data_IF_315638758445
#
_entry.id   IF_315638758445
#
_cell.length_a   1.000
_cell.length_b   1.000
_cell.length_c   1.000
_cell.angle_alpha   90.00
_cell.angle_beta   90.00
_cell.angle_gamma   90.00
#
_symmetry.space_group_name_H-M   'P 1'
#
loop_
_entity.id
_entity.type
_entity.pdbx_description
1 polymer ?
#
# COMPACT_ATOMS: atom_id res chain seq x y z
N UNK A 1 -12.97 -32.33 53.75
CA UNK A 1 -11.98 -30.63 54.25
C UNK A 1 -11.99 -29.64 53.58
N UNK A 2 -12.89 -28.92 54.18
CA UNK A 2 -13.46 -27.72 53.50
C UNK A 2 -12.23 -26.34 53.90
N UNK A 3 -11.36 -26.19 52.63
CA UNK A 3 -10.58 -24.94 52.95
C UNK A 3 -10.87 -24.08 53.29
N UNK A 4 -10.94 -23.53 54.49
CA UNK A 4 -10.78 -21.83 55.02
C UNK A 4 -11.12 -20.92 54.11
N UNK A 5 -12.13 -20.51 54.05
CA UNK A 5 -12.24 -18.91 52.76
C UNK A 5 -11.58 -18.19 52.39
N UNK A 6 -10.29 -17.62 53.37
CA UNK A 6 -9.49 -17.23 53.03
C UNK A 6 -8.44 -17.90 52.26
N UNK A 7 -7.73 -19.10 51.70
CA UNK A 7 -7.32 -19.75 51.22
C UNK A 7 -7.65 -20.35 49.88
N UNK A 8 -8.88 -20.45 50.15
CA UNK A 8 -9.65 -20.39 48.84
C UNK A 8 -9.61 -19.24 47.88
N UNK A 9 -10.03 -18.23 48.33
CA UNK A 9 -10.22 -16.97 47.74
C UNK A 9 -8.76 -16.75 47.56
N UNK A 10 -7.62 -16.90 47.97
CA UNK A 10 -5.50 -16.38 47.79
C UNK A 10 -5.63 -17.47 46.27
N UNK A 11 -5.97 -18.64 46.46
CA UNK A 11 -5.57 -19.50 45.84
C UNK A 11 -6.30 -19.25 43.89
N UNK A 12 -7.58 -18.43 44.40
CA UNK A 12 -8.53 -18.31 43.00
C UNK A 12 -7.86 -16.81 42.38
N UNK A 13 -7.04 -15.87 43.42
CA UNK A 13 -6.83 -14.28 42.66
C UNK A 13 -5.28 -14.75 42.36
N UNK A 14 -4.11 -15.59 42.98
CA UNK A 14 -3.21 -16.48 42.14
C UNK A 14 -3.18 -17.14 40.84
N UNK A 15 -4.11 -17.92 40.97
CA UNK A 15 -4.48 -18.75 39.67
C UNK A 15 -5.35 -17.49 38.30
N UNK A 16 -5.86 -16.56 38.99
CA UNK A 16 -6.78 -15.47 37.89
C UNK A 16 -5.19 -14.67 37.56
N UNK A 17 -4.45 -13.98 38.62
CA UNK A 17 -3.67 -13.24 37.86
C UNK A 17 -2.35 -14.32 37.18
N UNK A 18 -2.32 -15.82 37.25
CA UNK A 18 -1.26 -16.73 36.73
C UNK A 18 -1.84 -16.96 35.25
N UNK A 19 -3.12 -16.88 34.90
CA UNK A 19 -3.51 -17.52 34.00
C UNK A 19 -4.08 -15.67 33.38
N UNK A 20 -4.02 -14.61 33.70
CA UNK A 20 -3.63 -13.37 32.96
C UNK A 20 -1.97 -12.86 32.67
N UNK A 21 -1.27 -13.29 33.68
CA UNK A 21 -0.16 -13.21 32.91
C UNK A 21 0.38 -13.89 31.80
N UNK A 22 -0.28 -15.37 31.40
CA UNK A 22 -0.30 -15.98 30.86
C UNK A 22 -0.60 -15.71 29.50
N UNK A 23 -2.17 -15.03 29.31
CA UNK A 23 -2.43 -14.24 28.24
C UNK A 23 -1.98 -13.50 27.72
N UNK A 24 -1.16 -12.55 28.28
CA UNK A 24 -0.73 -11.32 28.43
C UNK A 24 0.77 -11.52 27.90
N UNK A 25 1.32 -12.69 27.79
CA UNK A 25 2.41 -12.92 27.42
C UNK A 25 2.17 -13.29 26.06
N UNK A 26 1.12 -14.61 26.02
CA UNK A 26 0.91 -14.84 24.89
C UNK A 26 0.91 -14.32 23.48
N UNK A 27 -0.32 -13.15 24.06
CA UNK A 27 -0.39 -12.11 23.31
C UNK A 27 0.91 -11.93 22.73
N UNK A 28 1.48 -11.12 23.81
CA UNK A 28 2.95 -10.40 23.24
C UNK A 28 3.87 -11.07 22.42
N UNK A 29 3.88 -12.61 22.62
CA UNK A 29 4.69 -13.11 21.95
C UNK A 29 4.25 -13.47 20.33
N UNK A 30 2.89 -13.63 20.23
CA UNK A 30 1.81 -13.60 18.81
C UNK A 30 2.61 -12.26 18.46
N UNK A 31 2.51 -11.44 19.03
CA UNK A 31 2.84 -9.97 18.64
C UNK A 31 4.15 -9.82 17.75
N UNK A 32 5.18 -10.40 18.96
CA UNK A 32 6.33 -10.40 19.09
C UNK A 32 7.05 -11.18 17.35
N UNK A 33 6.35 -11.98 17.06
CA UNK A 33 6.27 -12.79 15.73
C UNK A 33 6.07 -12.08 14.51
N UNK A 34 5.11 -11.62 14.48
CA UNK A 34 4.57 -10.61 13.27
C UNK A 34 5.30 -9.32 13.11
N UNK A 35 5.70 -8.82 14.60
CA UNK A 35 6.68 -7.48 14.79
C UNK A 35 8.09 -7.76 13.73
N UNK A 36 8.38 -9.03 13.85
CA UNK A 36 10.03 -9.17 13.64
C UNK A 36 10.11 -8.80 11.99
N UNK A 37 8.72 -8.68 10.98
CA UNK A 37 8.69 -8.18 9.64
C UNK A 37 8.09 -7.52 9.25
N UNK A 38 6.52 -7.16 10.29
CA UNK A 38 6.30 -5.67 9.53
C UNK A 38 6.89 -4.34 10.10
N UNK A 39 7.02 -3.71 9.04
CA UNK A 39 7.50 -2.05 9.32
C UNK A 39 6.53 -1.15 10.20
N UNK A 40 7.04 -0.32 10.91
CA UNK A 40 5.73 0.69 11.27
C UNK A 40 5.42 1.34 9.78
N UNK A 41 3.88 1.53 10.08
CA UNK A 41 3.13 2.54 9.46
C UNK A 41 3.66 3.47 9.33
N UNK A 42 3.49 4.48 8.41
CA UNK A 42 3.92 6.33 7.99
C UNK A 42 2.90 6.61 8.73
N UNK A 43 3.40 7.59 9.07
CA UNK A 43 2.35 8.67 10.00
C UNK A 43 1.94 9.40 9.76
N UNK A 44 0.87 9.68 9.81
CA UNK A 44 -0.36 10.74 9.38
C UNK A 44 0.28 11.35 9.45
N UNK A 45 0.45 12.21 7.68
CA UNK A 45 1.11 13.68 7.27
C UNK A 45 0.04 14.85 8.18
N UNK A 46 0.50 15.99 8.17
CA UNK A 46 -0.31 17.42 8.37
C UNK A 46 -1.32 17.12 7.72
N UNK A 47 -2.19 17.82 7.86
CA UNK A 47 -3.21 18.26 6.79
C UNK A 47 -3.03 18.97 5.76
N UNK A 48 -2.16 19.49 5.63
CA UNK A 48 -1.49 20.75 4.33
C UNK A 48 -0.69 19.50 3.64
N UNK A 49 -0.32 18.32 3.73
CA UNK A 49 0.08 17.20 3.09
C UNK A 49 -0.89 16.24 3.01
N UNK A 50 -1.77 16.56 3.49
CA UNK A 50 -3.18 15.01 2.79
C UNK A 50 -3.42 15.25 1.42
N UNK A 51 -3.81 17.05 0.74
CA UNK A 51 -3.96 17.24 -0.26
C UNK A 51 -5.71 17.63 -0.06
N UNK A 52 -6.71 17.37 -0.91
CA UNK A 52 -7.79 17.70 -1.24
C UNK A 52 -8.53 16.33 -0.59
N UNK A 53 -9.93 16.61 0.11
CA UNK A 53 -10.90 15.45 0.30
C UNK A 53 -11.33 15.26 -1.18
N UNK A 54 -11.40 13.91 -1.36
CA UNK A 54 -11.76 13.23 -2.58
C UNK A 54 -13.35 12.52 -1.49
N UNK A 55 -13.18 11.88 -0.83
CA UNK A 55 -14.42 10.90 -0.16
C UNK A 55 -14.14 10.85 1.42
N UNK A 56 -15.40 11.42 2.00
CA UNK A 56 -15.67 11.23 3.47
C UNK A 56 -15.94 12.55 4.32
N UNK A 57 -15.45 12.55 5.52
CA UNK A 57 -15.28 11.03 6.31
C UNK A 57 -16.78 10.43 6.24
N UNK A 58 -16.34 9.08 6.01
CA UNK A 58 -16.89 8.07 5.98
C UNK A 58 -17.00 7.13 7.69
N UNK A 59 -18.24 6.82 8.28
CA UNK A 59 -18.21 6.01 9.03
C UNK A 59 -17.94 4.75 8.54
N UNK A 60 -17.13 3.65 9.23
CA UNK A 60 -16.78 2.61 9.13
C UNK A 60 -16.09 1.77 10.13
N UNK A 61 -16.08 0.36 9.96
CA UNK A 61 -15.78 -0.32 10.87
C UNK A 61 -14.22 -0.79 10.25
N UNK A 62 -12.97 -0.29 11.18
CA UNK A 62 -12.21 -0.92 10.75
C UNK A 62 -12.14 -3.02 11.17
N UNK A 63 -11.68 -3.69 10.56
CA UNK A 63 -12.16 -4.99 10.60
C UNK A 63 -10.77 -5.30 10.88
N UNK A 64 -9.17 -5.89 10.37
CA UNK A 64 -8.58 -5.68 10.94
C UNK A 64 -7.70 -5.51 9.77
N UNK A 65 -6.25 -5.48 9.62
CA UNK A 65 -4.80 -5.72 8.70
C UNK A 65 -4.50 -7.37 8.62
N UNK A 66 -3.89 -8.30 7.25
CA UNK A 66 -3.23 -8.85 7.48
C UNK A 66 -2.35 -8.80 6.54
N UNK A 67 -1.48 -9.72 6.34
CA UNK A 67 -0.36 -9.96 5.44
C UNK A 67 -1.28 -10.25 3.97
N UNK A 68 -0.72 -9.71 2.81
CA UNK A 68 -1.28 -9.80 1.83
C UNK A 68 -1.16 -11.61 1.29
N UNK A 69 -2.44 -11.96 0.48
CA UNK A 69 -2.60 -13.47 0.56
C UNK A 69 -2.60 -13.88 1.28
N UNK A 70 -2.57 -14.07 2.88
CA UNK A 70 -2.41 -14.64 4.19
C UNK A 70 -3.72 -14.17 4.71
N UNK A 71 -4.86 -14.47 4.36
CA UNK A 71 -6.10 -14.07 4.75
C UNK A 71 -6.44 -14.42 6.40
N UNK A 72 -5.53 -15.33 7.35
CA UNK A 72 -5.61 -15.92 8.67
C UNK A 72 -4.77 -14.88 9.28
N UNK A 73 -3.49 -14.57 9.04
CA UNK A 73 -2.74 -14.00 9.48
C UNK A 73 -2.68 -12.78 10.02
N UNK A 74 -3.11 -12.38 10.87
CA UNK A 74 -3.68 -11.03 11.91
C UNK A 74 -2.26 -10.63 12.01
N UNK A 75 -2.10 -9.34 11.62
CA UNK A 75 -0.97 -8.81 12.00
C UNK A 75 -0.72 -8.29 13.84
N UNK A 76 -0.18 -8.84 14.14
CA UNK A 76 -0.41 -8.19 15.68
C UNK A 76 0.70 -7.13 16.12
N UNK A 77 1.23 -6.85 15.20
CA UNK A 77 2.00 -5.46 15.07
C UNK A 77 1.19 -4.22 15.05
N UNK A 78 1.81 -3.06 15.44
CA UNK A 78 1.24 -1.14 15.54
C UNK A 78 -0.28 -1.63 15.37
N UNK A 79 -1.11 -2.41 16.37
CA UNK A 79 -2.50 -2.26 16.47
C UNK A 79 -3.04 -2.57 15.07
N UNK A 80 -2.92 -3.42 13.96
CA UNK A 80 -3.18 -3.27 12.78
C UNK A 80 -4.22 -4.53 13.20
N UNK A 81 -3.98 -5.71 13.95
CA UNK A 81 -5.30 -6.51 14.15
C UNK A 81 -6.08 -6.09 14.86
N UNK A 82 -5.91 -4.75 15.73
CA UNK A 82 -7.11 -4.15 16.57
C UNK A 82 -8.37 -4.12 15.36
N UNK A 83 -9.74 -4.67 15.86
CA UNK A 83 -10.98 -4.41 15.50
C UNK A 83 -11.18 -2.92 15.93
N UNK A 84 -11.58 -1.73 15.24
CA UNK A 84 -11.91 -0.34 15.73
C UNK A 84 -13.00 -0.20 15.02
N UNK A 85 -13.91 0.96 15.68
CA UNK A 85 -14.98 2.03 14.96
C UNK A 85 -13.67 2.76 14.32
N UNK A 86 -13.72 3.10 13.34
CA UNK A 86 -13.23 3.87 12.19
C UNK A 86 -13.98 5.29 11.60
N UNK A 87 -13.42 6.07 11.08
CA UNK A 87 -14.05 7.41 10.41
C UNK A 87 -12.95 6.79 9.11
N UNK A 88 -13.47 7.14 7.40
CA UNK A 88 -12.62 6.67 6.58
C UNK A 88 -12.38 7.56 5.67
N UNK A 89 -11.50 8.33 5.22
CA UNK A 89 -11.13 9.60 4.63
C UNK A 89 -9.91 9.66 3.13
N UNK A 90 -10.97 9.67 1.67
CA UNK A 90 -9.90 9.60 1.10
C UNK A 90 -9.19 10.97 0.71
N UNK A 91 -8.06 11.20 0.30
CA UNK A 91 -7.46 12.44 0.25
C UNK A 91 -6.70 12.26 -1.17
N UNK A 92 -6.26 13.24 -1.32
CA UNK A 92 -5.61 12.71 -2.91
C UNK A 92 -4.45 12.42 -2.97
N UNK A 93 -3.19 12.52 -1.22
CA UNK A 93 -2.45 12.15 -1.29
C UNK A 93 -2.64 10.59 -0.34
N UNK A 94 -3.26 10.13 -0.29
CA UNK A 94 -3.89 8.85 0.56
C UNK A 94 -4.98 8.46 1.49
N UNK A 95 -5.06 7.39 1.86
CA UNK A 95 -5.92 7.23 2.90
C UNK A 95 -6.12 7.61 3.90
N UNK A 96 -6.95 8.09 4.69
CA UNK A 96 -6.98 8.33 6.18
C UNK A 96 -7.64 7.36 7.05
N UNK A 97 -7.53 6.14 7.73
CA UNK A 97 -8.53 5.76 8.34
C UNK A 97 -7.90 6.17 10.37
N UNK A 98 -9.13 7.15 10.54
CA UNK A 98 -9.19 7.43 11.73
C UNK A 98 -9.88 6.59 12.99
N UNK A 99 -9.28 5.66 13.70
CA UNK A 99 -9.72 4.83 14.85
C UNK A 99 -9.69 4.96 16.12
N UNK A 100 -11.01 4.96 16.59
CA UNK A 100 -11.30 5.08 18.17
C UNK A 100 -10.78 4.12 18.67
N UNK A 101 -9.79 4.36 19.53
CA UNK A 101 -8.96 3.69 20.56
C UNK A 101 -7.91 2.83 20.20
N UNK A 102 -7.64 3.05 18.88
CA UNK A 102 -6.41 2.44 18.51
C UNK A 102 -5.63 3.63 17.66
N UNK A 103 -4.21 3.32 17.46
CA UNK A 103 -3.54 4.52 16.57
C UNK A 103 -3.85 4.56 15.06
N UNK A 104 -4.01 5.66 14.29
CA UNK A 104 -4.50 6.06 13.02
C UNK A 104 -4.05 5.47 12.38
N UNK A 105 -4.27 4.67 11.19
CA UNK A 105 -3.63 4.19 9.74
C UNK A 105 -3.83 5.31 8.88
N UNK A 106 -2.11 5.76 8.32
CA UNK A 106 -1.98 6.61 6.66
C UNK A 106 -1.90 5.33 5.50
N UNK A 107 -2.38 5.28 4.67
CA UNK A 107 -1.96 4.61 3.53
C UNK A 107 -1.68 5.35 2.36
N UNK A 108 -0.18 6.02 2.09
CA UNK A 108 -0.04 6.41 1.06
C UNK A 108 -0.74 6.43 -0.27
N UNK A 109 -0.51 7.33 -1.37
CA UNK A 109 -1.79 6.85 -2.37
C UNK A 109 -0.94 5.96 -3.69
N UNK A 110 0.61 6.31 -3.21
CA UNK A 110 1.79 5.55 -4.00
C UNK A 110 2.10 4.17 -3.66
N UNK A 111 1.43 3.87 -2.12
CA UNK A 111 1.58 2.79 -1.84
C UNK A 111 0.47 2.17 -1.95
N UNK A 112 -0.86 2.43 -2.54
CA UNK A 112 -1.84 1.56 -2.75
C UNK A 112 -1.24 0.84 -3.71
N UNK A 113 -1.84 -0.71 -3.88
CA UNK A 113 -2.10 -1.58 -5.15
C UNK A 113 -3.14 -2.16 -5.84
N UNK A 114 -3.69 -2.16 -4.87
CA UNK A 114 -4.92 -2.89 -5.71
C UNK A 114 -6.20 -2.52 -4.41
N UNK A 115 -8.05 -3.01 -4.70
CA UNK A 115 -9.05 -2.51 -3.79
C UNK A 115 -9.96 -3.98 -4.21
N UNK A 116 -10.28 -4.92 -3.60
CA UNK A 116 -11.00 -5.56 -3.64
C UNK A 116 -12.09 -5.54 -2.61
N UNK A 117 -13.45 -6.14 -2.92
CA UNK A 117 -14.29 -6.32 -2.15
C UNK A 117 -14.32 -7.96 -1.93
N UNK A 118 -14.83 -8.00 -0.73
CA UNK A 118 -14.88 -9.40 0.25
C UNK A 118 -15.77 -9.63 0.80
N UNK A 119 -16.44 -10.86 1.12
CA UNK A 119 -17.66 -10.97 1.87
C UNK A 119 -16.85 -11.43 3.09
N UNK A 120 -15.74 -11.77 3.55
CA UNK A 120 -15.00 -11.87 4.83
C UNK A 120 -13.28 -11.62 4.54
N UNK A 121 -13.10 -11.33 6.14
CA UNK A 121 -11.90 -10.83 5.87
C UNK A 121 -11.20 -11.73 7.48
N UNK A 122 -9.96 -12.12 7.53
CA UNK A 122 -9.54 -12.75 9.07
C UNK A 122 -10.45 -13.52 9.66
N UNK A 123 -10.65 -14.49 9.70
CA UNK A 123 -11.70 -15.43 9.79
C UNK A 123 -13.23 -14.82 10.45
N UNK A 124 -13.49 -13.80 9.78
CA UNK A 124 -15.01 -13.08 9.84
C UNK A 124 -15.68 -12.88 8.35
N UNK A 125 -16.70 -13.79 8.40
CA UNK A 125 -17.57 -13.72 7.64
C UNK A 125 -19.15 -12.65 7.04
N UNK A 126 -18.85 -11.79 6.97
CA UNK A 126 -20.52 -10.90 6.75
C UNK A 126 -21.42 -11.76 6.34
N UNK A 127 -21.45 -11.94 4.89
CA UNK A 127 -22.68 -12.96 3.96
C UNK A 127 -22.99 -11.64 3.30
N UNK A 128 -22.62 -10.75 2.84
CA UNK A 128 -22.23 -9.94 1.92
C UNK A 128 -21.09 -9.26 1.67
N UNK A 129 -20.52 -9.10 0.36
CA UNK A 129 -19.60 -7.87 -0.63
C UNK A 129 -19.41 -6.68 0.22
N UNK A 130 -19.39 -6.77 1.55
CA UNK A 130 -18.96 -5.25 1.98
C UNK A 130 -17.95 -5.06 3.04
N UNK A 131 -17.02 -5.89 3.07
CA UNK A 131 -15.76 -5.28 3.00
C UNK A 131 -14.69 -5.01 1.90
N UNK A 132 -14.13 -3.40 2.00
CA UNK A 132 -13.26 -3.04 1.07
C UNK A 132 -12.31 -3.08 1.44
N UNK A 133 -10.91 -4.23 1.16
CA UNK A 133 -10.09 -4.56 1.20
C UNK A 133 -8.83 -3.74 0.33
N UNK A 134 -8.05 -3.20 1.35
CA UNK A 134 -7.09 -2.45 0.18
C UNK A 134 -5.65 -2.82 0.73
N UNK A 135 -5.26 -3.27 -0.84
CA UNK A 135 -4.17 -3.68 -0.66
C UNK A 135 -2.82 -3.17 -0.89
N UNK A 136 -2.00 -2.26 -0.02
CA UNK A 136 -0.36 -1.45 0.15
C UNK A 136 0.65 -2.44 0.82
N UNK A 137 1.68 -1.86 -0.03
CA UNK A 137 3.21 -2.02 0.83
C UNK A 137 3.54 -0.82 1.67
N UNK A 138 3.78 -1.25 3.34
CA UNK A 138 4.06 -0.65 3.74
C UNK A 138 5.70 -0.92 3.68
N UNK A 139 6.13 1.33 3.13
CA UNK A 139 7.41 1.69 3.27
C UNK A 139 8.23 1.59 4.61
N UNK A 140 9.35 0.90 4.18
CA UNK A 140 10.22 1.17 5.07
C UNK A 140 10.40 2.19 5.36
N UNK A 141 10.39 2.59 6.96
CA UNK A 141 11.51 3.68 6.96
C UNK A 141 12.42 4.27 7.18
N UNK A 142 12.74 5.68 6.60
CA UNK A 142 14.55 5.64 5.47
C UNK A 142 15.72 5.45 7.09
N UNK A 143 15.88 4.32 6.54
CA UNK A 143 17.14 4.25 6.99
C UNK A 143 17.98 5.04 7.46
N UNK A 144 18.30 5.42 8.80
CA UNK A 144 19.39 6.30 9.21
C UNK A 144 21.03 6.00 8.03
N UNK A 145 21.14 7.35 7.10
CA UNK A 145 22.38 6.85 6.35
C UNK A 145 23.75 6.53 7.07
N UNK A 146 24.27 6.16 8.44
CA UNK A 146 25.06 5.82 9.37
C UNK A 146 24.72 4.42 9.64
N UNK A 147 23.45 3.56 9.40
CA UNK A 147 23.29 2.31 10.33
C UNK A 147 24.64 1.61 9.35
N UNK A 148 24.23 0.25 10.26
CA UNK A 148 25.27 -0.85 9.31
C UNK A 148 25.06 -1.78 8.44
N UNK A 149 23.88 -1.66 8.22
CA UNK A 149 23.48 -2.31 7.57
C UNK A 149 22.13 -2.00 7.32
N UNK A 150 21.56 -1.75 5.97
CA UNK A 150 20.03 -1.44 5.69
C UNK A 150 19.17 -2.53 5.79
N UNK A 151 17.97 -2.70 6.96
CA UNK A 151 17.29 -3.57 7.52
C UNK A 151 17.22 -4.46 6.27
N UNK A 152 17.13 -5.85 6.09
CA UNK A 152 16.29 -6.24 5.19
C UNK A 152 15.20 -6.51 5.67
N UNK A 153 14.26 -5.72 5.15
CA UNK A 153 12.41 -5.32 5.13
C UNK A 153 12.42 -5.55 3.69
N UNK A 154 11.71 -6.73 3.10
CA UNK A 154 11.15 -6.49 1.87
C UNK A 154 10.28 -5.53 2.31
N UNK A 155 9.61 -5.05 1.30
CA UNK A 155 8.38 -4.47 1.24
C UNK A 155 7.34 -5.01 1.16
N UNK A 156 6.45 -4.61 2.95
CA UNK A 156 5.79 -5.71 3.78
C UNK A 156 4.31 -5.12 2.85
N UNK A 157 3.62 -6.34 2.19
CA UNK A 157 2.35 -5.68 1.51
C UNK A 157 1.34 -6.43 2.91
N UNK A 158 0.33 -5.65 2.83
CA UNK A 158 -0.85 -5.31 4.13
C UNK A 158 -2.14 -5.53 3.51
N UNK A 159 -2.50 -6.35 3.50
CA UNK A 159 -4.26 -6.28 2.90
C UNK A 159 -5.28 -5.67 4.33
N UNK A 160 -5.75 -4.76 4.16
CA UNK A 160 -7.10 -3.42 4.98
C UNK A 160 -8.13 -3.12 4.88
N UNK A 161 -9.02 -4.45 6.03
CA UNK A 161 -10.07 -4.57 5.22
C UNK A 161 -11.52 -3.21 6.31
N UNK A 162 -12.00 -2.50 5.53
CA UNK A 162 -12.70 -1.26 6.00
C UNK A 162 -14.35 -2.06 5.69
N UNK A 163 -15.00 -1.71 6.85
CA UNK A 163 -16.54 -2.06 6.53
C UNK A 163 -17.23 -0.58 6.31
N UNK A 164 -17.70 -0.30 5.25
CA UNK A 164 -18.62 1.55 5.67
C UNK A 164 -19.92 0.61 6.48
N UNK A 165 -20.06 1.81 7.41
CA UNK A 165 -21.47 1.60 8.05
C UNK A 165 -23.05 2.03 6.77
N UNK A 166 -23.05 2.20 5.80
CA UNK A 166 -23.92 2.09 5.32
C UNK A 166 -23.39 1.41 3.41
N UNK A 167 -24.42 0.82 3.37
CA UNK A 167 -24.46 -0.11 2.01
C UNK A 167 -23.81 0.59 0.68
N UNK A 168 -24.57 1.89 0.46
CA UNK A 168 -23.65 3.05 -0.90
C UNK A 168 -22.57 3.74 -0.86
N UNK A 169 -22.21 3.57 0.80
CA UNK A 169 -20.46 3.96 0.83
C UNK A 169 -19.87 3.14 0.42
N UNK A 170 -20.04 1.85 0.29
CA UNK A 170 -18.89 0.62 -0.62
C UNK A 170 -18.66 0.80 -1.81
N UNK A 171 -19.44 1.13 -2.86
CA UNK A 171 -19.11 1.08 -4.01
C UNK A 171 -18.06 2.72 -3.89
N UNK A 172 -18.78 3.40 -3.10
CA UNK A 172 -18.33 5.23 -3.60
C UNK A 172 -16.40 4.73 -3.01
N UNK A 173 -16.14 3.78 -1.70
CA UNK A 173 -15.21 3.77 -1.14
C UNK A 173 -14.45 2.85 -1.88
N UNK A 174 -14.87 2.14 -2.27
CA UNK A 174 -14.06 0.90 -3.39
C UNK A 174 -13.51 2.07 -5.02
N UNK A 175 -14.29 2.88 -5.71
CA UNK A 175 -14.52 3.67 -6.66
C UNK A 175 -13.27 4.43 -5.90
N UNK A 176 -13.23 5.34 -5.12
CA UNK A 176 -12.45 6.22 -4.55
C UNK A 176 -10.45 5.71 -4.44
N UNK A 177 -10.69 4.70 -3.85
CA UNK A 177 -9.63 3.93 -3.58
C UNK A 177 -8.76 3.15 -4.90
N UNK A 178 -9.40 2.72 -6.05
CA UNK A 178 -9.34 2.57 -7.07
C UNK A 178 -8.63 3.40 -7.77
N UNK A 179 -9.51 4.74 -8.17
CA UNK A 179 -8.60 6.00 -8.76
C UNK A 179 -7.21 6.10 -8.05
N UNK A 180 -7.29 6.13 -6.44
CA UNK A 180 -6.05 6.71 -6.10
C UNK A 180 -5.09 5.26 -6.37
N UNK A 181 -5.24 3.86 -6.56
CA UNK A 181 -4.48 3.11 -7.06
C UNK A 181 -4.13 3.23 -8.17
N UNK A 182 -4.86 4.01 -9.12
CA UNK A 182 -4.34 4.16 -10.52
C UNK A 182 -3.50 5.58 -11.14
N UNK A 183 -3.61 6.00 -9.90
CA UNK A 183 -2.63 7.27 -10.15
C UNK A 183 -0.98 7.17 -10.28
N UNK A 184 -0.39 7.76 -11.23
CA UNK A 184 1.41 7.48 -10.80
C UNK A 184 1.90 7.62 -9.77
N UNK A 185 2.60 6.59 -9.41
CA UNK A 185 3.32 6.42 -7.93
C UNK A 185 4.41 7.92 -8.90
N UNK A 186 4.13 9.04 -8.29
CA UNK A 186 5.36 9.78 -8.13
C UNK A 186 6.66 9.46 -7.54
N UNK A 187 7.53 8.76 -7.74
CA UNK A 187 8.49 8.51 -7.40
C UNK A 187 9.42 9.60 -6.76
N UNK A 188 9.70 9.38 -5.35
CA UNK A 188 10.03 10.58 -4.11
C UNK A 188 11.58 10.49 -5.27
N UNK A 189 11.86 11.75 -5.12
CA UNK A 189 13.05 12.38 -5.52
C UNK A 189 14.10 12.12 -5.19
N UNK A 190 14.73 11.09 -6.02
CA UNK A 190 16.21 10.84 -5.74
C UNK A 190 16.61 11.26 -7.03
N UNK A 191 17.90 12.27 -7.14
CA UNK A 191 19.20 11.96 -8.13
C UNK A 191 18.82 13.08 -9.32
N UNK A 192 19.21 14.51 -9.10
CA UNK A 192 20.29 15.48 -10.03
C UNK A 192 21.09 14.06 -10.50
N UNK A 193 20.46 13.62 -11.80
CA UNK A 193 21.61 12.95 -12.96
C UNK A 193 21.48 14.33 -13.61
N UNK A 194 22.14 15.30 -13.72
CA UNK A 194 22.09 16.47 -14.49
C UNK A 194 22.61 15.74 -15.43
N UNK A 195 22.00 15.65 -16.88
CA UNK A 195 22.32 15.73 -18.20
C UNK A 195 23.51 16.19 -18.75
N UNK A 196 24.48 15.72 -18.27
CA UNK A 196 25.48 16.13 -19.19
C UNK A 196 25.52 16.24 -20.70
N UNK A 197 24.48 16.86 -21.62
CA UNK A 197 24.55 17.43 -22.36
C UNK A 197 25.95 18.41 -22.80
N UNK A 198 26.68 18.01 -23.46
CA UNK A 198 28.27 18.64 -23.91
C UNK A 198 27.87 18.49 -25.07
N UNK A 199 27.77 19.72 -25.86
CA UNK A 199 27.91 19.70 -27.40
C UNK A 199 29.10 18.70 -28.08
N UNK A 200 29.55 18.62 -29.07
CA UNK A 200 30.45 18.28 -30.05
C UNK A 200 30.71 19.41 -30.80
N UNK A 201 32.20 19.85 -30.36
CA UNK A 201 33.35 20.89 -30.92
C UNK A 201 32.92 20.94 -32.01
N UNK A 202 32.38 22.17 -32.67
CA UNK A 202 32.82 22.93 -33.86
C UNK A 202 34.03 23.34 -34.03
N UNK A 203 34.79 23.34 -35.25
CA UNK A 203 36.03 23.94 -35.56
C UNK A 203 35.64 23.95 -37.16
N UNK A 204 35.55 25.19 -37.76
CA UNK A 204 35.37 25.85 -39.14
C UNK A 204 36.71 25.56 -39.30
N UNK A 205 37.50 25.59 -40.36
CA UNK A 205 37.87 26.55 -41.41
C UNK A 205 38.05 25.95 -42.73
N UNK A 206 36.99 27.12 -43.74
CA UNK A 206 37.60 27.53 -44.63
C UNK A 206 38.27 26.60 -45.90
N UNK A 207 37.86 27.47 -47.28
CA UNK A 207 37.70 27.01 -48.44
C UNK A 207 38.47 26.23 -49.20
N UNK A 208 38.20 25.35 -50.92
CA UNK A 208 38.37 26.23 -52.47
C UNK A 208 38.42 24.92 -53.54
N UNK A 209 37.99 25.58 -54.72
CA UNK A 209 37.40 24.91 -55.78
C UNK A 209 36.71 23.32 -56.47
N UNK A 210 35.82 23.28 -56.73
CA UNK A 210 35.84 23.13 -57.86
C UNK A 210 36.07 21.77 -58.89
N UNK A 211 35.15 20.79 -59.45
CA UNK A 211 34.65 21.12 -60.70
C UNK A 211 33.90 19.50 -60.80
N UNK A 212 32.84 20.08 -61.82
CA UNK A 212 31.99 18.78 -61.85
C UNK A 212 32.24 17.76 -63.53
N UNK A 213 31.66 17.10 -63.69
CA UNK A 213 29.91 17.08 -63.98
C UNK A 213 29.37 15.74 -63.65
N UNK A 214 27.70 16.23 -63.67
CA UNK A 214 26.74 15.22 -64.21
C UNK A 214 26.73 14.83 -65.47
N UNK A 215 26.43 13.10 -65.75
CA UNK A 215 24.87 13.02 -65.30
C UNK A 215 24.58 11.32 -65.67
N UNK A 216 23.36 10.85 -65.27
CA UNK A 216 22.24 10.31 -66.09
C UNK A 216 20.90 10.26 -65.86
N UNK A 217 20.03 10.49 -66.70
CA UNK A 217 18.19 10.02 -66.18
C UNK A 217 18.01 8.60 -66.66
N UNK A 218 17.29 7.91 -65.64
CA UNK A 218 16.45 6.76 -66.48
C UNK A 218 15.27 6.28 -65.26
N UNK A 219 13.90 7.27 -65.47
CA UNK A 219 12.83 6.42 -66.42
C UNK A 219 12.79 5.40 -65.92
N UNK A 220 11.70 4.72 -65.23
CA UNK A 220 10.04 4.08 -65.25
C UNK A 220 9.55 3.28 -64.20
N UNK A 221 7.94 4.13 -64.26
CA UNK A 221 6.93 3.04 -63.42
C UNK A 221 6.50 2.01 -63.96
N UNK A 222 5.35 1.24 -63.76
CA UNK A 222 4.57 0.95 -62.46
C UNK A 222 4.57 -0.75 -63.21
N UNK A 223 4.25 -0.77 -61.70
CA UNK A 223 3.49 -2.84 -62.10
C UNK A 223 2.89 -3.08 -60.90
N UNK A 224 1.12 -3.37 -61.02
CA UNK A 224 0.65 -3.86 -60.88
C UNK A 224 0.48 -5.42 -60.78
N UNK A 225 -0.37 -5.97 -59.84
CA UNK A 225 -0.89 -7.38 -59.02
C UNK A 225 -1.61 -7.23 -57.83
N UNK A 226 -2.93 -7.21 -57.35
CA UNK A 226 -3.79 -8.02 -57.55
C UNK A 226 -3.44 -9.92 -57.08
N UNK A 227 -3.84 -10.27 -55.70
CA UNK A 227 -4.60 -11.32 -55.55
C UNK A 227 -5.39 -11.39 -54.03
N UNK A 228 -6.07 -11.48 -54.53
CA UNK A 228 -7.04 -12.14 -52.85
C UNK A 228 -6.49 -13.21 -52.66
N UNK A 229 -6.57 -13.69 -51.36
CA UNK A 229 -7.29 -15.21 -51.00
C UNK A 229 -8.11 -14.84 -49.66
N UNK A 230 -9.14 -15.43 -49.64
CA UNK A 230 -9.86 -15.54 -48.25
C UNK A 230 -10.08 -17.08 -47.68
N UNK A 231 -10.47 -16.86 -46.37
CA UNK A 231 -10.95 -17.95 -45.97
C UNK A 231 -10.16 -19.59 -45.23
N UNK A 232 -10.41 -20.20 -44.73
CA UNK A 232 -11.39 -20.16 -43.46
C UNK A 232 -11.05 -20.20 -41.89
#
# INVERSE_FOLDING_TARGET
MNLPQPVAAGIWIVLGVVLLTLVLVGRRRLVRRSAGFVPTPPAVPAEAARGGVVLGPLDALYVSSTLAGDWLARVGAHGLGDRAQAQVTVHDAGLHVARRGADDVWVPAAAVEDVALTPGMAGKFVGKEAIVVVTWSVPAEPVPADAPEAPPHPEVRLDTGLMPRHDHDVPRLLEAVRDLAGRPRDAGGDGTRERRTGAPSSATDAPTDQDGPAPTRESAAPGTDENDEEAP
#
